data_IF_930860914934
#
_entry.id   IF_930860914934
#
_cell.length_a   1.000
_cell.length_b   1.000
_cell.length_c   1.000
_cell.angle_alpha   90.00
_cell.angle_beta   90.00
_cell.angle_gamma   90.00
#
_symmetry.space_group_name_H-M   'P 1'
#
loop_
_entity.id
_entity.type
_entity.pdbx_description
1 polymer ?
#
# COMPACT_ATOMS: atom_id res chain seq x y z
N UNK A 1 1.76 -13.19 21.24
CA UNK A 1 2.39 -13.15 20.51
C UNK A 1 3.44 -14.28 20.64
N UNK A 2 3.12 -14.87 19.35
CA UNK A 2 3.87 -16.36 19.04
C UNK A 2 5.14 -15.84 18.46
N UNK A 3 6.64 -16.08 19.14
CA UNK A 3 7.82 -15.78 18.65
C UNK A 3 8.29 -16.53 17.60
N UNK A 4 9.06 -17.13 16.52
CA UNK A 4 9.82 -17.73 15.70
C UNK A 4 10.99 -17.67 16.02
N UNK A 5 12.33 -18.45 16.03
CA UNK A 5 13.67 -18.14 15.55
C UNK A 5 13.78 -19.17 14.20
N UNK A 6 14.08 -17.99 13.36
CA UNK A 6 14.89 -18.17 12.23
C UNK A 6 16.58 -17.56 11.98
N UNK A 7 17.17 -18.66 11.60
CA UNK A 7 18.85 -18.65 11.48
C UNK A 7 19.26 -18.76 10.14
N UNK A 8 19.77 -17.53 10.47
CA UNK A 8 19.96 -17.05 8.89
C UNK A 8 21.81 -16.65 8.48
N UNK A 9 21.98 -17.39 7.57
CA UNK A 9 23.37 -17.39 6.96
C UNK A 9 23.99 -15.55 6.67
N UNK A 10 24.81 -15.19 7.08
CA UNK A 10 25.31 -14.00 7.12
C UNK A 10 26.73 -13.65 6.41
N UNK A 11 27.23 -12.85 5.40
CA UNK A 11 28.56 -12.83 5.36
C UNK A 11 29.04 -11.98 6.54
N UNK A 12 30.41 -13.09 6.82
CA UNK A 12 31.24 -12.56 7.89
C UNK A 12 31.30 -10.77 8.25
N UNK A 13 31.58 -10.42 7.24
CA UNK A 13 31.91 -8.48 7.16
C UNK A 13 30.22 -8.13 8.28
N UNK A 14 29.06 -8.50 7.55
CA UNK A 14 28.46 -8.08 8.18
C UNK A 14 27.45 -7.68 9.27
N UNK A 15 27.82 -9.31 10.13
CA UNK A 15 27.44 -10.14 10.79
C UNK A 15 28.75 -9.19 11.81
N UNK A 16 30.18 -8.91 11.69
CA UNK A 16 30.78 -8.40 12.39
C UNK A 16 30.79 -7.05 12.79
N UNK A 17 30.26 -6.47 11.50
CA UNK A 17 29.80 -4.91 11.84
C UNK A 17 28.80 -4.55 12.60
N UNK A 18 27.64 -5.93 12.85
CA UNK A 18 26.32 -5.67 13.47
C UNK A 18 26.80 -5.94 15.26
N UNK A 19 27.50 -6.93 15.33
CA UNK A 19 28.64 -6.64 16.56
C UNK A 19 29.36 -5.38 17.09
N UNK A 20 30.00 -4.91 16.60
CA UNK A 20 30.37 -3.51 16.89
C UNK A 20 29.34 -2.62 17.42
N UNK A 21 28.27 -2.66 16.21
CA UNK A 21 26.81 -1.66 16.74
C UNK A 21 26.18 -1.56 18.16
N UNK A 22 26.19 -3.32 18.26
CA UNK A 22 25.75 -4.09 19.47
C UNK A 22 26.35 -3.32 20.46
N UNK A 23 27.72 -3.49 20.36
CA UNK A 23 28.32 -3.47 21.39
C UNK A 23 28.23 -1.84 21.86
N UNK A 24 28.52 -0.85 20.77
CA UNK A 24 28.58 0.04 20.70
C UNK A 24 27.52 1.12 21.73
N UNK A 25 26.47 0.37 21.51
CA UNK A 25 24.76 0.85 22.00
C UNK A 25 24.53 -0.04 22.91
N UNK A 26 25.14 -0.91 23.24
CA UNK A 26 25.15 -1.69 24.14
C UNK A 26 23.47 -2.58 24.49
N UNK A 27 23.42 -3.27 22.95
CA UNK A 27 22.63 -3.98 22.59
C UNK A 27 22.74 -5.27 22.23
N UNK A 28 21.82 -6.14 22.41
CA UNK A 28 21.99 -7.80 21.75
C UNK A 28 21.91 -7.76 20.54
N UNK A 29 22.55 -8.27 19.80
CA UNK A 29 22.98 -8.51 18.28
C UNK A 29 21.70 -8.96 17.36
N UNK A 30 20.73 -9.99 18.46
CA UNK A 30 19.66 -10.50 17.82
C UNK A 30 18.84 -9.56 17.78
N UNK A 31 18.48 -8.28 18.88
CA UNK A 31 17.66 -7.20 18.84
C UNK A 31 17.93 -6.30 17.75
N UNK A 32 19.22 -6.33 17.25
CA UNK A 32 19.74 -5.12 16.03
C UNK A 32 19.26 -6.15 14.96
N UNK A 33 19.85 -7.35 14.88
CA UNK A 33 19.18 -7.91 13.27
C UNK A 33 17.32 -7.84 13.38
N UNK A 34 16.84 -8.07 14.58
CA UNK A 34 15.13 -8.47 14.77
C UNK A 34 14.95 -6.66 13.93
N UNK A 35 15.44 -5.65 14.62
CA UNK A 35 14.95 -4.29 14.32
C UNK A 35 15.40 -3.96 12.96
N UNK A 36 16.69 -4.37 12.54
CA UNK A 36 16.84 -4.13 10.87
C UNK A 36 15.97 -5.16 10.27
N UNK A 37 15.27 -5.96 10.24
CA UNK A 37 14.84 -7.03 9.56
C UNK A 37 13.44 -6.20 9.24
N UNK A 38 12.35 -6.45 10.31
CA UNK A 38 11.02 -5.12 10.89
C UNK A 38 11.25 -4.34 10.11
N UNK A 39 12.31 -3.10 10.20
CA UNK A 39 12.21 -1.91 9.54
C UNK A 39 12.21 -1.81 7.96
N UNK A 40 12.63 -3.05 7.53
CA UNK A 40 12.79 -3.61 5.88
C UNK A 40 11.95 -4.03 5.59
N UNK A 41 10.72 -4.40 6.46
CA UNK A 41 9.68 -5.43 5.54
C UNK A 41 8.73 -4.23 4.75
N UNK A 42 7.97 -5.17 3.48
CA UNK A 42 6.82 -4.45 2.94
C UNK A 42 6.07 -4.07 3.75
N UNK A 43 5.60 -3.23 3.07
CA UNK A 43 4.01 -2.68 3.55
C UNK A 43 3.20 -3.83 3.83
N UNK A 44 2.01 -4.10 5.23
CA UNK A 44 1.63 -5.14 5.65
C UNK A 44 0.33 -4.97 4.94
N UNK A 45 -0.31 -5.70 4.74
CA UNK A 45 -1.60 -6.27 4.12
C UNK A 45 -2.27 -6.69 4.96
N UNK A 46 -2.22 -6.93 6.29
CA UNK A 46 -3.05 -7.40 7.33
C UNK A 46 -4.79 -7.25 7.32
N UNK A 47 -4.94 -6.21 7.25
CA UNK A 47 -5.65 -4.88 7.38
C UNK A 47 -6.80 -4.51 5.96
N UNK A 48 -5.88 -4.86 5.24
CA UNK A 48 -6.88 -5.36 4.39
C UNK A 48 -8.28 -6.51 3.78
N UNK A 49 -9.51 -6.19 2.98
CA UNK A 49 -9.99 -7.71 3.24
C UNK A 49 -9.31 -8.45 1.91
N UNK A 50 -9.58 -10.07 2.61
CA UNK A 50 -8.89 -11.33 2.57
C UNK A 50 -9.13 -11.57 1.15
N UNK A 51 -10.14 -10.58 0.56
CA UNK A 51 -10.27 -10.82 -1.63
C UNK A 51 -8.86 -9.73 -2.15
N UNK A 52 -8.60 -8.85 -1.15
CA UNK A 52 -7.48 -7.57 -1.22
C UNK A 52 -6.24 -7.74 -1.41
N UNK A 53 -6.19 -8.79 0.32
CA UNK A 53 -4.83 -8.79 0.28
C UNK A 53 -4.05 -9.80 -0.69
N UNK A 54 -4.60 -11.50 -1.78
CA UNK A 54 -4.22 -11.64 -2.34
C UNK A 54 -3.59 -10.98 -3.61
N UNK A 55 -4.40 -9.71 -4.14
CA UNK A 55 -3.65 -8.59 -5.24
C UNK A 55 -2.97 -7.60 -4.18
N UNK A 56 -3.19 -7.04 -3.31
CA UNK A 56 -1.81 -6.42 -2.32
C UNK A 56 -0.23 -7.06 -2.47
N UNK A 57 -0.57 -8.27 -1.84
CA UNK A 57 0.92 -9.40 -2.26
C UNK A 57 1.12 -9.51 -3.39
N UNK A 58 0.74 -10.20 -4.83
CA UNK A 58 1.15 -9.86 -6.19
C UNK A 58 1.98 -8.20 -6.22
N UNK A 59 1.18 -7.45 -5.79
CA UNK A 59 1.72 -5.84 -6.02
C UNK A 59 3.54 -5.54 -5.24
N UNK A 60 3.82 -6.31 -4.57
CA UNK A 60 4.90 -6.58 -3.88
C UNK A 60 6.08 -6.93 -4.85
N UNK A 61 5.52 -7.83 -6.07
CA UNK A 61 6.66 -8.42 -6.80
C UNK A 61 6.77 -7.48 -8.05
N UNK A 62 6.09 -6.70 -8.41
CA UNK A 62 5.75 -6.05 -9.73
C UNK A 62 6.70 -4.97 -9.94
N UNK A 63 7.21 -5.05 -11.16
CA UNK A 63 8.29 -3.81 -11.32
C UNK A 63 8.31 -2.29 -10.94
N UNK A 64 8.89 -1.19 -11.25
CA UNK A 64 8.83 0.11 -11.01
C UNK A 64 7.99 0.95 -11.70
N UNK A 65 8.25 0.40 -12.88
CA UNK A 65 7.25 0.39 -13.53
C UNK A 65 6.05 0.39 -13.66
N UNK A 66 5.42 -0.87 -13.55
CA UNK A 66 4.22 -1.52 -13.05
C UNK A 66 3.49 -0.65 -12.48
N UNK A 67 4.06 -0.63 -11.16
CA UNK A 67 3.20 0.02 -9.80
C UNK A 67 3.46 1.84 -10.32
N UNK A 68 4.16 2.39 -10.70
CA UNK A 68 3.48 3.65 -10.83
C UNK A 68 2.90 3.74 -12.13
N UNK A 69 2.15 3.24 -12.90
CA UNK A 69 1.13 2.88 -13.86
C UNK A 69 0.01 2.72 -12.63
N UNK A 70 0.28 1.87 -11.93
CA UNK A 70 -1.00 1.91 -10.59
C UNK A 70 -1.11 2.45 -10.19
N UNK A 71 -0.17 4.04 -9.38
CA UNK A 71 -0.24 4.60 -8.51
C UNK A 71 -0.71 6.32 -9.55
N UNK A 72 -0.44 5.98 -10.70
CA UNK A 72 -1.26 6.93 -11.32
C UNK A 72 -2.75 6.39 -12.10
N UNK A 73 -2.68 5.60 -11.68
CA UNK A 73 -4.45 4.85 -12.31
C UNK A 73 -5.88 6.37 -12.34
N UNK A 74 -6.32 6.58 -12.78
CA UNK A 74 -7.71 7.22 -12.46
C UNK A 74 -8.94 6.34 -13.09
N UNK A 75 -9.93 6.64 -12.83
CA UNK A 75 -11.68 5.87 -12.73
C UNK A 75 -11.61 6.46 -14.20
N UNK A 76 -12.03 5.89 -15.50
CA UNK A 76 -12.97 6.38 -16.16
C UNK A 76 -13.79 7.72 -16.18
N UNK A 77 -13.64 9.03 -16.83
CA UNK A 77 -14.20 10.00 -16.83
C UNK A 77 -16.00 10.13 -16.77
N UNK A 78 -15.98 9.51 -17.54
CA UNK A 78 -17.59 8.46 -18.03
C UNK A 78 -17.94 8.43 -16.19
N UNK A 79 -17.06 7.46 -15.89
CA UNK A 79 -17.64 7.04 -14.11
C UNK A 79 -17.67 8.11 -13.47
N UNK A 80 -16.79 9.23 -13.49
CA UNK A 80 -16.95 10.12 -12.33
C UNK A 80 -18.10 11.12 -12.68
N UNK A 81 -18.02 11.47 -13.84
CA UNK A 81 -19.51 12.28 -13.96
C UNK A 81 -20.91 11.56 -13.96
N UNK A 82 -20.80 10.19 -13.99
CA UNK A 82 -21.88 9.23 -13.36
C UNK A 82 -22.06 9.34 -12.04
N UNK A 83 -20.72 9.16 -11.27
CA UNK A 83 -21.04 9.03 -9.64
C UNK A 83 -21.38 10.78 -9.26
N UNK A 84 -20.90 11.86 -9.91
CA UNK A 84 -21.38 13.31 -9.21
C UNK A 84 -23.12 13.15 -9.75
N UNK A 85 -23.25 13.05 -10.94
CA UNK A 85 -24.85 12.85 -11.29
C UNK A 85 -25.61 12.15 -10.01
N UNK A 86 -25.18 11.10 -9.93
CA UNK A 86 -25.68 9.94 -8.49
C UNK A 86 -25.65 10.78 -7.24
N UNK A 87 -24.77 11.49 -6.99
CA UNK A 87 -24.73 11.97 -5.13
C UNK A 87 -25.55 13.33 -5.65
N UNK A 88 -25.42 14.14 -6.38
CA UNK A 88 -26.59 15.51 -6.45
C UNK A 88 -28.09 14.52 -6.52
N UNK A 89 -28.56 13.23 -7.12
CA UNK A 89 -29.70 12.52 -7.00
C UNK A 89 -29.90 12.14 -5.52
N UNK A 90 -28.75 11.50 -4.98
CA UNK A 90 -28.74 11.19 -3.46
C UNK A 90 -29.17 12.43 -2.63
N UNK A 91 -28.47 13.59 -2.75
CA UNK A 91 -28.77 14.66 -1.96
C UNK A 91 -30.72 15.29 -2.82
N UNK A 92 -31.04 15.16 -3.03
CA UNK A 92 -32.37 15.31 -3.28
C UNK A 92 -33.49 14.13 -2.93
N UNK A 93 -32.82 13.33 -2.24
CA UNK A 93 -33.53 11.44 -2.43
C UNK A 93 -34.27 11.53 -3.47
N UNK A 94 -33.49 11.36 -4.97
CA UNK A 94 -34.19 11.15 -5.74
C UNK A 94 -34.02 10.07 -6.37
N UNK A 95 -33.23 9.44 -5.62
CA UNK A 95 -32.69 8.41 -6.15
C UNK A 95 -33.52 6.62 -6.60
N UNK A 96 -33.29 6.08 -7.66
CA UNK A 96 -33.98 4.92 -7.62
C UNK A 96 -33.36 3.77 -7.51
N UNK A 97 -34.05 2.44 -6.78
CA UNK A 97 -32.91 1.82 -6.19
C UNK A 97 -31.98 0.96 -7.06
N UNK A 98 -32.24 1.14 -8.32
CA UNK A 98 -31.10 0.73 -10.00
C UNK A 98 -29.59 1.84 -9.78
N UNK A 99 -30.17 2.94 -9.38
CA UNK A 99 -29.58 4.42 -9.15
C UNK A 99 -28.60 4.07 -7.58
N UNK A 100 -29.31 3.37 -6.91
CA UNK A 100 -28.54 3.37 -5.62
C UNK A 100 -27.53 2.21 -5.56
N UNK A 101 -27.73 0.85 -6.45
CA UNK A 101 -26.87 -0.11 -6.57
C UNK A 101 -25.81 0.56 -7.52
N UNK A 102 -26.45 1.17 -8.49
CA UNK A 102 -25.07 1.86 -9.21
C UNK A 102 -24.22 2.63 -8.51
N UNK A 103 -24.92 3.75 -7.69
CA UNK A 103 -23.77 4.06 -6.82
C UNK A 103 -22.68 3.94 -5.93
N UNK A 104 -23.32 2.53 -5.15
CA UNK A 104 -22.44 1.64 -4.31
C UNK A 104 -21.56 0.79 -4.95
N UNK A 105 -21.62 0.40 -6.67
CA UNK A 105 -21.16 -0.42 -7.10
C UNK A 105 -19.46 1.42 -7.60
N UNK A 106 -20.22 2.63 -8.01
CA UNK A 106 -18.88 3.30 -8.05
C UNK A 106 -18.12 3.48 -7.17
N UNK A 107 -18.40 3.71 -5.82
CA UNK A 107 -17.77 3.70 -4.52
C UNK A 107 -16.76 2.34 -4.77
N UNK A 108 -17.50 0.83 -4.03
CA UNK A 108 -16.54 0.24 -4.00
C UNK A 108 -15.41 0.46 -4.73
N UNK A 109 -15.62 0.89 -6.36
CA UNK A 109 -14.94 0.67 -7.42
C UNK A 109 -14.00 1.77 -7.07
N UNK A 110 -13.78 3.09 -6.68
CA UNK A 110 -12.90 3.89 -6.50
C UNK A 110 -12.51 4.01 -4.96
N UNK A 111 -12.75 3.27 -4.23
CA UNK A 111 -12.44 2.52 -3.08
C UNK A 111 -11.00 1.69 -3.47
N UNK A 112 -11.42 0.80 -4.22
CA UNK A 112 -10.20 -0.61 -4.30
C UNK A 112 -9.08 0.39 -5.43
N UNK A 113 -9.73 1.17 -6.25
CA UNK A 113 -8.74 1.93 -6.79
C UNK A 113 -7.65 2.93 -6.17
N UNK A 114 -8.26 3.57 -5.06
CA UNK A 114 -7.33 4.32 -3.97
C UNK A 114 -6.75 3.57 -3.11
N UNK A 115 -7.42 2.25 -2.60
CA UNK A 115 -6.28 1.08 -2.04
C UNK A 115 -5.32 1.21 -2.87
N UNK A 116 -5.49 0.23 -4.21
CA UNK A 116 -4.08 -0.13 -5.01
C UNK A 116 -3.32 0.92 -5.30
N UNK A 117 -3.75 2.34 -5.39
CA UNK A 117 -3.32 3.51 -5.58
C UNK A 117 -1.49 3.36 -4.13
N UNK A 118 -2.81 4.17 -3.18
CA UNK A 118 -1.45 4.09 -1.72
C UNK A 118 -0.78 2.80 -1.81
N UNK A 119 -1.39 1.63 -1.77
CA UNK A 119 -0.41 0.48 -1.35
C UNK A 119 0.93 0.54 -2.91
N UNK A 120 0.63 1.06 -4.30
CA UNK A 120 1.43 0.97 -5.07
C UNK A 120 2.50 2.35 -4.41
N UNK A 121 2.25 3.35 -4.16
CA UNK A 121 3.31 3.94 -3.11
C UNK A 121 4.31 3.89 -2.47
N UNK A 122 3.07 3.48 -1.55
CA UNK A 122 3.51 2.71 -0.09
C UNK A 122 4.92 1.34 -0.43
N UNK A 123 4.90 0.68 -1.61
CA UNK A 123 5.90 -0.40 -2.09
C UNK A 123 6.94 0.78 -2.75
N UNK A 124 6.65 1.50 -3.41
CA UNK A 124 7.63 3.26 -4.40
C UNK A 124 8.32 3.22 -3.01
N UNK A 125 8.06 3.60 -2.32
CA UNK A 125 8.93 4.37 -1.08
C UNK A 125 9.62 3.61 -0.11
N UNK A 126 9.29 1.78 -0.15
CA UNK A 126 9.79 1.10 0.71
C UNK A 126 11.25 0.86 -0.18
N UNK A 127 11.09 0.74 -1.36
CA UNK A 127 12.02 0.52 -2.88
C UNK A 127 12.99 1.81 -2.72
N UNK A 128 12.91 2.99 -2.00
CA UNK A 128 13.86 4.20 -2.27
C UNK A 128 13.01 4.83 -3.13
N UNK A 129 11.98 5.09 -3.74
CA UNK A 129 11.56 5.54 -5.23
C UNK A 129 11.22 7.13 -4.00
N UNK A 130 11.15 8.08 -5.38
CA UNK A 130 10.77 9.49 -4.35
C UNK A 130 9.52 9.55 -4.54
N UNK A 131 8.57 9.72 -3.63
CA UNK A 131 7.09 10.33 -4.00
C UNK A 131 6.96 11.55 -4.06
N UNK A 132 6.07 11.84 -5.15
CA UNK A 132 5.94 13.03 -5.60
C UNK A 132 4.90 13.51 -4.96
N UNK A 133 5.15 15.28 -4.48
CA UNK A 133 4.57 15.85 -3.38
C UNK A 133 2.88 15.73 -3.78
N UNK A 134 2.25 16.16 -2.91
CA UNK A 134 0.72 16.35 -2.85
C UNK A 134 -0.35 16.98 -3.93
N UNK A 135 0.82 18.30 -4.31
CA UNK A 135 0.29 18.80 -4.73
C UNK A 135 0.50 17.78 -6.85
N UNK A 136 1.34 17.14 -6.68
CA UNK A 136 1.51 16.80 -8.12
C UNK A 136 1.19 14.97 -8.21
N UNK A 137 0.35 14.65 -7.20
CA UNK A 137 -0.33 13.70 -6.84
C UNK A 137 -1.44 13.83 -7.90
N UNK A 138 -2.13 12.93 -9.00
CA UNK A 138 -3.43 12.76 -9.35
C UNK A 138 -4.49 12.45 -8.26
N UNK A 139 -4.97 13.48 -7.64
CA UNK A 139 -6.14 13.33 -6.92
C UNK A 139 -7.77 13.36 -7.17
N UNK A 140 -8.63 12.09 -6.72
CA UNK A 140 -9.56 12.32 -7.56
C UNK A 140 -10.36 14.14 -6.82
N UNK A 141 -10.36 14.42 -8.12
CA UNK A 141 -11.14 16.18 -7.92
C UNK A 141 -12.85 16.06 -7.94
#
# INVERSE_FOLDING_TARGET
MTTQRVTIDLPEAVFRQLVRIAEATQQPVEKLVAQSVLSNLPPSVENAAPELQRELIRMQVLSTEELLEIARSHNEPAQQARHTELLTKNEMQSLSLQEQQELSTLRESADRLMLLKAYAWSILRWRGQRIPPLEELPLPR
#
